data_IF_315958411050
#
_entry.id   IF_315958411050
#
_cell.length_a   1.000
_cell.length_b   1.000
_cell.length_c   1.000
_cell.angle_alpha   90.00
_cell.angle_beta   90.00
_cell.angle_gamma   90.00
#
_symmetry.space_group_name_H-M   'P 1'
#
loop_
_entity.id
_entity.type
_entity.pdbx_description
1 polymer ?
#
# COMPACT_ATOMS: atom_id res chain seq x y z
N UNK A 1 -54.20 18.18 -18.14
CA UNK A 1 -53.39 16.65 -18.88
C UNK A 1 -52.22 17.35 -19.08
N UNK A 2 -51.06 18.25 -19.29
CA UNK A 2 -50.16 18.47 -19.61
C UNK A 2 -49.66 19.00 -18.40
N UNK A 3 -50.08 18.98 -16.99
CA UNK A 3 -49.12 18.90 -15.72
C UNK A 3 -48.78 17.47 -15.31
N UNK A 4 -49.73 16.94 -15.86
CA UNK A 4 -49.04 15.34 -15.33
C UNK A 4 -48.48 14.31 -16.18
N UNK A 5 -48.00 15.30 -17.30
CA UNK A 5 -46.90 14.73 -18.43
C UNK A 5 -45.94 15.20 -18.13
N UNK A 6 -45.86 16.76 -17.93
CA UNK A 6 -44.71 17.15 -16.87
C UNK A 6 -44.04 16.59 -15.87
N UNK A 7 -44.58 16.76 -15.30
CA UNK A 7 -44.69 15.72 -13.72
C UNK A 7 -44.05 13.97 -14.04
N UNK A 8 -44.40 13.25 -14.98
CA UNK A 8 -43.75 11.95 -15.21
C UNK A 8 -42.60 12.35 -15.91
N UNK A 9 -42.38 13.81 -17.03
CA UNK A 9 -41.23 14.08 -17.75
C UNK A 9 -39.91 14.39 -16.69
N UNK A 10 -40.26 14.93 -15.62
CA UNK A 10 -39.66 15.64 -14.42
C UNK A 10 -38.61 14.45 -13.49
N UNK A 11 -39.75 13.52 -12.74
CA UNK A 11 -39.65 12.11 -12.33
C UNK A 11 -38.71 11.16 -13.08
N UNK A 12 -38.85 11.06 -14.27
CA UNK A 12 -37.83 10.74 -15.32
C UNK A 12 -36.21 10.84 -15.42
N UNK A 13 -36.52 12.39 -15.45
CA UNK A 13 -35.03 13.28 -15.48
C UNK A 13 -34.74 12.65 -14.09
N UNK A 14 -35.17 13.08 -13.09
CA UNK A 14 -34.72 13.16 -11.15
C UNK A 14 -33.80 11.63 -11.19
N UNK A 15 -34.65 10.33 -11.90
CA UNK A 15 -34.33 8.91 -11.55
C UNK A 15 -33.05 8.83 -12.26
N UNK A 16 -33.18 9.79 -13.54
CA UNK A 16 -31.96 9.28 -14.71
C UNK A 16 -30.66 9.81 -13.53
N UNK A 17 -30.79 11.32 -13.04
CA UNK A 17 -29.94 12.04 -12.67
C UNK A 17 -29.31 11.77 -11.27
N UNK A 18 -30.78 10.54 -10.28
CA UNK A 18 -29.93 9.95 -9.07
C UNK A 18 -28.74 8.95 -9.76
N UNK A 19 -29.67 8.29 -10.81
CA UNK A 19 -28.58 6.78 -11.12
C UNK A 19 -27.07 7.01 -11.86
N UNK A 20 -26.88 8.63 -12.70
CA UNK A 20 -26.00 8.73 -12.85
C UNK A 20 -24.91 9.48 -11.91
N UNK A 21 -25.27 10.36 -11.04
CA UNK A 21 -24.67 10.36 -9.79
C UNK A 21 -24.30 9.65 -8.27
N UNK A 22 -25.00 7.93 -9.24
CA UNK A 22 -24.59 7.08 -8.52
C UNK A 22 -23.32 6.24 -8.95
N UNK A 23 -23.58 6.30 -10.23
CA UNK A 23 -22.40 5.95 -10.38
C UNK A 23 -21.20 6.61 -10.81
N UNK A 24 -21.20 8.12 -11.31
CA UNK A 24 -20.15 8.90 -10.91
C UNK A 24 -19.62 8.72 -9.43
N UNK A 25 -20.47 8.69 -8.54
CA UNK A 25 -19.37 8.30 -6.75
C UNK A 25 -18.62 6.93 -7.18
N UNK A 26 -19.67 5.52 -7.63
CA UNK A 26 -19.05 4.75 -7.52
C UNK A 26 -17.75 4.52 -8.26
N UNK A 27 -17.50 5.29 -9.10
CA UNK A 27 -16.80 5.19 -10.70
C UNK A 27 -15.54 6.23 -9.82
N UNK A 28 -15.84 7.54 -9.10
CA UNK A 28 -14.62 8.23 -8.31
C UNK A 28 -13.70 7.27 -7.40
N UNK A 29 -14.74 6.37 -6.77
CA UNK A 29 -14.66 5.77 -5.62
C UNK A 29 -13.36 4.10 -5.67
N UNK A 30 -13.56 3.83 -6.99
CA UNK A 30 -12.99 2.62 -7.79
C UNK A 30 -11.44 3.22 -8.29
N UNK A 31 -11.56 4.74 -8.81
CA UNK A 31 -10.58 5.34 -9.46
C UNK A 31 -9.75 6.14 -8.28
N UNK A 32 -10.25 6.15 -7.13
CA UNK A 32 -9.56 6.20 -6.17
C UNK A 32 -8.75 5.32 -5.32
N UNK A 33 -9.31 3.45 -5.10
CA UNK A 33 -8.89 2.45 -4.70
C UNK A 33 -7.92 2.04 -5.24
N UNK A 34 -8.80 1.56 -6.33
CA UNK A 34 -7.33 1.13 -7.58
C UNK A 34 -6.23 1.46 -7.53
N UNK A 35 -5.99 2.22 -8.20
CA UNK A 35 -4.12 2.91 -7.94
C UNK A 35 -3.46 2.49 -6.64
N UNK A 36 -4.11 2.67 -5.57
CA UNK A 36 -3.97 2.52 -4.30
C UNK A 36 -3.59 1.18 -3.83
N UNK A 37 -4.59 -0.05 -4.77
CA UNK A 37 -4.54 -1.59 -4.28
C UNK A 37 -3.60 -2.07 -5.10
N UNK A 38 -3.56 -1.15 -6.59
CA UNK A 38 -2.22 -1.67 -7.33
C UNK A 38 -1.29 -1.21 -6.82
N UNK A 39 -0.55 -0.35 -6.05
CA UNK A 39 0.77 -0.05 -5.38
C UNK A 39 0.77 -0.70 -4.44
N UNK A 40 0.06 -0.85 -3.48
CA UNK A 40 0.19 -2.16 -2.98
C UNK A 40 0.52 -3.76 -3.05
N UNK A 41 -0.28 -3.97 -4.24
CA UNK A 41 0.38 -5.41 -4.72
C UNK A 41 1.46 -5.26 -5.59
N UNK A 42 2.23 -4.53 -6.03
CA UNK A 42 3.10 -3.96 -6.68
C UNK A 42 4.02 -3.97 -5.48
N UNK A 43 4.22 -3.24 -4.46
CA UNK A 43 4.82 -3.57 -3.57
C UNK A 43 4.99 -4.63 -2.80
N UNK A 44 3.71 -5.75 -2.97
CA UNK A 44 4.13 -7.01 -2.78
C UNK A 44 5.07 -7.61 -3.74
N UNK A 45 4.58 -8.03 -4.95
CA UNK A 45 5.84 -8.34 -5.81
C UNK A 45 7.20 -8.18 -5.38
N UNK A 46 7.54 -6.64 -5.75
CA UNK A 46 8.63 -6.15 -4.98
C UNK A 46 9.77 -6.81 -4.05
N UNK A 47 8.61 -7.09 -3.00
CA UNK A 47 9.50 -8.07 -2.11
C UNK A 47 10.43 -9.20 -1.95
N UNK A 48 9.60 -10.18 -3.03
CA UNK A 48 10.02 -10.98 -3.79
C UNK A 48 11.18 -10.66 -4.17
N UNK A 49 11.52 -9.84 -5.26
CA UNK A 49 12.56 -9.64 -6.27
C UNK A 49 13.55 -9.22 -4.96
N UNK A 50 13.33 -8.67 -3.88
CA UNK A 50 14.37 -8.10 -2.86
C UNK A 50 14.44 -9.49 -2.00
N UNK A 51 13.63 -10.20 -1.98
CA UNK A 51 14.40 -11.38 -1.20
C UNK A 51 15.49 -12.43 -2.30
N UNK A 52 15.01 -12.53 -3.64
CA UNK A 52 16.00 -12.78 -4.49
C UNK A 52 17.14 -12.67 -4.75
N UNK A 53 17.46 -10.89 -4.53
CA UNK A 53 18.63 -9.83 -4.72
C UNK A 53 19.44 -10.62 -3.41
N UNK A 54 18.50 -10.65 -2.22
CA UNK A 54 19.75 -11.05 -0.66
C UNK A 54 20.09 -12.16 -0.97
N UNK A 55 19.66 -13.87 -1.54
CA UNK A 55 20.03 -14.73 -2.05
C UNK A 55 21.37 -14.43 -3.02
N UNK A 56 21.07 -13.64 -3.64
CA UNK A 56 22.24 -14.02 -5.13
C UNK A 56 23.44 -13.12 -4.38
N UNK A 57 23.20 -12.23 -2.84
CA UNK A 57 24.12 -11.69 -2.57
C UNK A 57 24.73 -12.23 -1.45
N UNK A 58 24.15 -13.05 -0.51
CA UNK A 58 24.39 -14.13 0.23
C UNK A 58 25.20 -14.91 -0.15
N UNK A 59 25.27 -16.02 -1.75
CA UNK A 59 26.10 -16.97 -2.89
C UNK A 59 26.98 -15.89 -2.96
N UNK A 60 27.63 -14.81 -2.98
CA UNK A 60 28.70 -14.24 -3.45
C UNK A 60 29.09 -14.12 -2.13
N UNK A 61 28.31 -13.76 -0.88
CA UNK A 61 29.37 -13.25 0.07
C UNK A 61 29.35 -14.98 1.01
N UNK A 62 29.16 -15.93 0.63
CA UNK A 62 29.25 -16.86 1.70
C UNK A 62 30.40 -17.66 2.04
N UNK A 63 31.77 -17.05 1.72
CA UNK A 63 32.76 -17.13 2.67
C UNK A 63 33.01 -16.97 3.78
N UNK A 64 32.42 -15.36 4.08
CA UNK A 64 32.09 -14.39 4.79
C UNK A 64 31.03 -13.93 5.44
N UNK A 65 31.00 -15.48 6.32
CA UNK A 65 29.89 -15.39 7.50
C UNK A 65 29.01 -14.50 8.01
N UNK A 66 29.57 -13.88 8.55
CA UNK A 66 29.15 -12.11 9.26
C UNK A 66 28.63 -11.50 8.34
N UNK A 67 28.88 -11.41 7.27
CA UNK A 67 27.83 -10.49 5.80
C UNK A 67 26.82 -11.22 5.28
N UNK A 68 27.30 -12.87 5.14
CA UNK A 68 25.86 -13.69 4.89
C UNK A 68 24.56 -14.01 5.71
N UNK A 69 25.15 -13.91 7.16
CA UNK A 69 23.90 -13.71 8.12
C UNK A 69 23.08 -12.68 7.95
N UNK A 70 23.40 -11.66 8.11
CA UNK A 70 22.53 -10.68 8.23
C UNK A 70 21.53 -10.63 6.90
N UNK A 71 22.15 -10.88 5.72
CA UNK A 71 21.84 -10.89 4.61
C UNK A 71 20.75 -11.69 4.25
N UNK A 72 20.68 -12.94 4.65
CA UNK A 72 19.61 -13.97 4.85
C UNK A 72 18.57 -13.89 5.69
N UNK A 73 19.13 -12.91 6.83
CA UNK A 73 17.91 -12.55 7.71
C UNK A 73 16.81 -11.49 6.86
N UNK A 74 17.89 -10.11 6.69
CA UNK A 74 16.73 -9.56 5.48
C UNK A 74 16.31 -10.00 4.47
N UNK A 75 16.69 -11.16 3.90
CA UNK A 75 15.96 -11.83 2.64
C UNK A 75 14.27 -12.84 3.75
N UNK A 76 14.34 -13.27 4.54
CA UNK A 76 13.85 -13.56 5.25
C UNK A 76 12.60 -12.70 5.47
N UNK A 77 13.17 -11.60 6.39
CA UNK A 77 12.26 -10.74 6.52
C UNK A 77 11.34 -9.88 4.90
N UNK A 78 11.71 -9.84 3.94
CA UNK A 78 11.36 -9.71 2.81
C UNK A 78 10.11 -11.08 2.43
N UNK A 79 10.47 -11.90 2.57
CA UNK A 79 9.64 -13.19 2.55
C UNK A 79 8.62 -13.32 3.02
N UNK A 80 8.73 -12.83 4.62
CA UNK A 80 7.63 -12.52 5.51
C UNK A 80 6.94 -11.57 4.77
N UNK A 81 7.16 -10.18 4.56
CA UNK A 81 6.37 -9.11 4.06
C UNK A 81 5.57 -9.72 2.72
N UNK A 82 6.00 -10.00 2.10
CA UNK A 82 5.04 -10.89 1.08
C UNK A 82 4.06 -12.09 1.15
N UNK A 83 4.14 -12.83 2.32
CA UNK A 83 3.41 -13.58 2.98
C UNK A 83 2.16 -12.77 3.98
N UNK A 84 2.57 -11.65 4.01
CA UNK A 84 1.51 -11.08 5.03
C UNK A 84 0.79 -10.00 4.31
N UNK A 85 1.37 -9.69 3.00
CA UNK A 85 0.00 -9.10 2.03
C UNK A 85 -0.56 -9.99 1.57
N UNK A 86 -0.34 -11.19 1.13
CA UNK A 86 -0.96 -12.23 0.35
C UNK A 86 -2.55 -12.39 0.76
N UNK A 87 -2.96 -11.73 1.55
CA UNK A 87 -4.61 -11.24 1.39
C UNK A 87 -5.41 -9.84 0.72
N UNK A 88 -4.00 -9.23 -0.17
CA UNK A 88 -4.59 -8.76 -1.12
C UNK A 88 -4.71 -8.91 -2.20
N UNK A 89 -6.02 -8.55 -3.29
CA UNK A 89 -6.27 -8.97 -4.29
C UNK A 89 -7.01 -8.05 -5.05
N UNK A 90 -6.76 -8.07 -6.18
CA UNK A 90 -7.83 -7.37 -7.09
C UNK A 90 -9.17 -7.63 -6.98
N UNK A 91 -9.99 -6.28 -7.08
CA UNK A 91 -11.31 -6.57 -6.72
C UNK A 91 -11.97 -6.55 -7.80
N UNK A 92 -13.08 -7.31 -8.25
CA UNK A 92 -13.94 -7.25 -9.80
C UNK A 92 -14.75 -6.21 -9.24
N UNK A 93 -15.28 -4.89 -9.18
CA UNK A 93 -15.50 -3.52 -9.46
C UNK A 93 -16.80 -4.10 -9.99
N UNK A 94 -17.07 -4.90 -11.24
CA UNK A 94 -18.40 -5.09 -11.99
C UNK A 94 -19.39 -5.86 -11.65
N UNK A 95 -19.44 -6.84 -10.24
CA UNK A 95 -20.51 -7.17 -9.79
C UNK A 95 -20.48 -6.18 -8.46
N UNK A 96 -19.93 -5.48 -7.60
CA UNK A 96 -19.67 -5.05 -6.61
C UNK A 96 -20.53 -3.71 -6.63
N UNK A 97 -21.76 -3.99 -5.27
CA UNK A 97 -22.52 -2.50 -4.74
C UNK A 97 -21.80 -1.98 -3.75
N UNK A 98 -22.71 -0.32 -4.15
CA UNK A 98 -22.39 0.40 -3.09
C UNK A 98 -21.42 0.21 -1.62
N UNK A 99 -22.26 -0.59 -0.94
CA UNK A 99 -22.42 -1.58 0.63
C UNK A 99 -20.77 -2.10 0.78
N UNK A 100 -21.01 -3.19 -0.82
CA UNK A 100 -19.72 -3.71 -0.70
C UNK A 100 -18.37 -3.10 -0.99
N UNK A 101 -18.39 -2.01 -1.98
CA UNK A 101 -17.33 -1.00 -1.53
C UNK A 101 -16.79 -0.37 -1.14
N UNK A 102 -17.83 0.14 -0.59
CA UNK A 102 -17.40 0.91 1.18
C UNK A 102 -16.82 0.40 2.46
N UNK A 103 -17.15 -1.21 2.36
CA UNK A 103 -16.59 -2.54 3.03
C UNK A 103 -14.98 -3.04 2.84
N UNK A 104 -15.04 -2.87 1.26
CA UNK A 104 -13.71 -2.86 1.03
C UNK A 104 -12.91 -2.00 0.67
N UNK A 105 -13.33 -0.81 0.90
CA UNK A 105 -12.37 0.55 0.92
C UNK A 105 -12.10 0.48 2.85
N UNK A 106 -12.74 0.31 3.52
CA UNK A 106 -13.13 0.20 4.84
C UNK A 106 -11.68 -1.06 5.28
N UNK A 107 -11.92 -2.02 4.76
CA UNK A 107 -11.14 -3.29 4.72
C UNK A 107 -9.73 -2.92 4.37
N UNK A 108 -9.58 -2.19 3.54
CA UNK A 108 -8.32 -1.72 2.75
C UNK A 108 -7.40 -0.36 3.63
N UNK A 109 -8.47 0.29 4.14
CA UNK A 109 -8.21 0.94 5.36
C UNK A 109 -7.07 0.77 6.29
N UNK A 110 -7.55 -0.58 6.95
CA UNK A 110 -7.49 -1.41 8.26
C UNK A 110 -6.63 -2.03 7.64
N UNK A 111 -6.15 -2.33 6.99
CA UNK A 111 -5.13 -3.38 6.57
C UNK A 111 -4.36 -2.47 6.43
N UNK A 112 -4.03 -1.31 5.58
CA UNK A 112 -3.07 -0.82 5.36
C UNK A 112 -2.27 0.39 6.54
N UNK A 113 -3.28 0.17 7.45
CA UNK A 113 -3.14 0.91 8.88
C UNK A 113 -1.90 0.36 9.68
N UNK A 114 -2.61 -0.54 9.87
CA UNK A 114 -2.09 -2.16 10.44
C UNK A 114 -0.11 -2.69 9.84
N UNK A 115 -0.37 -2.33 8.38
CA UNK A 115 0.60 -2.74 8.23
C UNK A 115 1.93 -1.78 7.89
N UNK A 116 1.33 -0.25 7.88
CA UNK A 116 2.27 0.87 7.34
C UNK A 116 3.52 0.83 8.43
N UNK A 117 3.36 0.04 9.92
CA UNK A 117 4.50 0.36 10.60
C UNK A 117 5.60 -1.22 9.83
N UNK A 118 4.79 -2.16 10.01
CA UNK A 118 5.54 -3.20 9.81
C UNK A 118 6.30 -3.60 8.54
N UNK A 119 6.19 -2.85 7.21
CA UNK A 119 6.25 -2.57 5.94
C UNK A 119 7.58 -2.24 5.89
N UNK A 120 7.75 -0.57 6.53
CA UNK A 120 8.47 0.33 6.62
C UNK A 120 9.69 -0.25 7.51
N UNK A 121 9.23 -1.04 8.72
CA UNK A 121 10.48 -1.63 9.34
C UNK A 121 10.96 -2.74 8.77
N UNK A 122 10.33 -3.20 7.96
CA UNK A 122 10.93 -4.85 6.84
C UNK A 122 11.75 -4.04 6.00
N UNK A 123 11.46 -3.09 5.05
CA UNK A 123 12.40 -2.27 4.10
C UNK A 123 13.63 -1.48 4.96
N UNK A 124 14.04 -0.49 5.83
CA UNK A 124 14.40 -0.38 6.87
C UNK A 124 15.68 -1.63 6.77
N UNK A 125 15.42 -2.73 7.62
CA UNK A 125 15.60 -4.32 7.84
C UNK A 125 16.47 -3.91 7.18
N UNK A 126 15.84 -5.02 5.84
CA UNK A 126 16.39 -5.17 4.62
C UNK A 126 17.78 -4.55 4.56
N UNK A 127 17.61 -2.97 4.09
CA UNK A 127 18.44 -1.90 4.03
C UNK A 127 19.64 -2.19 4.60
N UNK A 128 19.52 -2.22 6.14
CA UNK A 128 20.67 -2.34 6.84
C UNK A 128 21.72 -3.34 6.72
N UNK A 129 20.93 -4.67 6.52
CA UNK A 129 21.36 -5.92 6.97
C UNK A 129 21.68 -6.57 4.91
N UNK A 130 21.56 -5.80 4.15
CA UNK A 130 22.10 -5.89 2.49
C UNK A 130 23.26 -5.14 2.65
N UNK A 131 22.48 -3.63 2.92
CA UNK A 131 23.94 -2.89 2.23
C UNK A 131 25.37 -3.42 2.54
N UNK A 132 25.82 -3.83 3.61
CA UNK A 132 27.60 -4.48 4.06
C UNK A 132 27.78 -5.58 2.58
N UNK A 133 26.55 -6.20 2.44
CA UNK A 133 27.18 -7.62 1.42
C UNK A 133 27.20 -6.91 0.43
N UNK A 134 26.50 -5.28 -0.54
CA UNK A 134 26.27 -4.97 -1.30
C UNK A 134 27.53 -4.59 -1.46
N UNK A 135 28.09 -3.43 -0.54
CA UNK A 135 29.70 -2.57 -0.33
C UNK A 135 30.62 -3.67 -0.71
N UNK A 136 30.65 -5.06 0.61
CA UNK A 136 31.90 -6.07 0.03
C UNK A 136 31.43 -6.50 -1.48
N UNK A 137 30.25 -6.65 -1.91
CA UNK A 137 30.63 -7.73 -3.37
C UNK A 137 31.17 -6.49 -4.50
N UNK A 138 30.48 -5.26 -4.57
CA UNK A 138 30.88 -4.51 -5.36
C UNK A 138 31.97 -3.33 -5.63
N UNK A 139 32.13 -3.50 -3.99
CA UNK A 139 33.41 -1.97 -3.83
C UNK A 139 34.31 -2.92 -2.98
N UNK A 140 34.29 -4.38 -3.16
CA UNK A 140 35.60 -4.71 -2.25
C UNK A 140 35.69 -4.15 -0.40
N UNK A 141 35.05 -3.84 0.02
CA UNK A 141 34.60 -2.81 1.21
C UNK A 141 34.32 -3.80 2.18
N UNK A 142 35.52 -3.89 3.26
CA UNK A 142 35.24 -4.90 4.19
C UNK A 142 34.69 -4.51 5.26
N UNK A 143 33.66 -3.78 5.64
CA UNK A 143 32.99 -2.89 6.54
C UNK A 143 32.87 -3.08 8.19
N UNK A 144 32.88 -4.62 8.46
CA UNK A 144 32.96 -5.09 9.66
C UNK A 144 34.46 -5.13 10.29
N UNK A 145 35.65 -5.13 9.30
CA UNK A 145 36.70 -4.85 9.86
C UNK A 145 37.08 -3.08 10.26
N UNK A 146 36.34 -2.59 9.89
CA UNK A 146 36.61 -0.70 9.72
C UNK A 146 35.83 -0.46 10.50
N UNK A 147 36.29 -0.15 11.87
CA UNK A 147 35.12 0.88 12.81
C UNK A 147 34.63 1.73 12.80
N UNK A 148 35.39 3.01 12.05
CA UNK A 148 35.04 4.23 11.59
C UNK A 148 33.85 3.64 10.43
N UNK A 149 34.29 2.77 9.79
CA UNK A 149 32.91 2.92 8.36
C UNK A 149 31.97 2.08 8.82
N UNK A 150 32.01 1.11 9.85
CA UNK A 150 30.94 0.44 10.49
C UNK A 150 30.09 1.70 10.67
N UNK A 151 30.59 2.85 11.60
CA UNK A 151 29.57 4.07 12.79
C UNK A 151 29.52 4.75 11.39
N UNK A 152 29.71 4.72 10.51
CA UNK A 152 29.10 5.88 9.01
C UNK A 152 28.28 5.20 8.75
N UNK A 153 28.41 4.13 8.31
CA UNK A 153 26.99 2.83 7.89
C UNK A 153 25.69 3.08 8.99
N UNK A 154 26.04 3.16 10.32
CA UNK A 154 25.18 2.89 10.93
C UNK A 154 24.60 4.35 11.18
N UNK A 155 25.20 5.26 11.16
CA UNK A 155 24.72 6.96 11.24
C UNK A 155 23.63 7.11 9.75
N UNK A 156 24.65 6.75 8.97
CA UNK A 156 23.55 6.65 7.63
C UNK A 156 22.58 5.73 7.75
N UNK A 157 22.57 4.89 8.08
CA UNK A 157 21.06 3.84 8.55
C UNK A 157 19.86 4.28 8.96
N UNK A 158 20.35 5.32 10.60
CA UNK A 158 19.61 6.32 11.21
C UNK A 158 18.88 7.10 10.43
N UNK A 159 19.96 7.76 9.43
CA UNK A 159 19.47 8.92 8.69
C UNK A 159 18.73 8.49 7.73
N UNK A 160 18.74 7.36 7.34
CA UNK A 160 17.40 6.82 6.00
C UNK A 160 16.52 5.97 6.71
N UNK A 161 16.53 5.53 7.89
CA UNK A 161 15.65 5.39 8.47
C UNK A 161 14.26 6.49 9.10
N UNK A 162 15.11 7.55 9.06
CA UNK A 162 14.44 8.82 9.88
C UNK A 162 13.60 9.64 8.60
N UNK A 163 14.24 9.15 7.68
CA UNK A 163 13.79 9.93 6.48
C UNK A 163 12.41 8.79 5.63
N UNK A 164 12.83 7.70 5.61
CA UNK A 164 11.39 6.78 5.48
C UNK A 164 10.82 7.01 6.10
N UNK A 165 10.49 6.97 7.52
CA UNK A 165 9.70 7.09 8.41
C UNK A 165 8.47 8.47 8.13
N UNK A 166 9.85 9.39 7.95
CA UNK A 166 8.61 10.65 7.43
C UNK A 166 7.82 10.34 5.98
N UNK A 167 8.98 10.24 5.62
CA UNK A 167 8.13 9.98 3.78
C UNK A 167 6.77 9.46 3.74
N UNK A 168 7.08 7.83 4.55
CA UNK A 168 5.48 6.72 4.65
C UNK A 168 4.61 7.29 5.86
N UNK A 169 4.67 8.44 6.68
CA UNK A 169 4.04 9.08 7.13
C UNK A 169 3.17 10.01 6.45
N UNK A 170 3.79 10.79 5.75
CA UNK A 170 3.01 11.96 4.84
C UNK A 170 2.15 11.35 3.67
N UNK A 171 2.87 9.98 3.54
CA UNK A 171 2.15 9.16 2.18
C UNK A 171 0.69 8.57 2.34
N UNK A 172 1.05 8.02 3.90
CA UNK A 172 -0.06 7.36 4.22
C UNK A 172 -0.88 7.96 4.95
N UNK A 173 -0.85 9.27 5.60
CA UNK A 173 -1.66 10.07 6.09
C UNK A 173 -2.48 11.03 4.70
N UNK A 174 -1.75 11.17 3.66
CA UNK A 174 -2.64 11.29 2.21
C UNK A 174 -3.53 10.29 1.83
N UNK A 175 -3.22 9.79 1.72
CA UNK A 175 -3.92 7.92 1.50
C UNK A 175 -5.19 8.18 2.47
N UNK A 176 -5.01 8.05 3.74
CA UNK A 176 -5.97 7.73 4.91
C UNK A 176 -7.29 9.25 4.30
N UNK A 177 -6.97 10.23 3.93
CA UNK A 177 -7.34 11.14 3.93
C UNK A 177 -8.12 11.17 2.93
N UNK A 178 -7.65 10.53 1.59
CA UNK A 178 -8.83 10.18 0.44
C UNK A 178 -9.56 8.87 0.74
N UNK A 179 -9.09 7.98 1.00
CA UNK A 179 -10.12 6.76 1.56
C UNK A 179 -11.20 7.77 2.61
N UNK A 180 -10.89 8.09 3.48
CA UNK A 180 -12.19 8.62 3.80
C UNK A 180 -13.05 9.76 3.27
N UNK A 181 -12.59 10.60 2.51
CA UNK A 181 -13.32 11.44 1.55
C UNK A 181 -14.36 10.22 0.95
N UNK A 182 -13.48 9.66 0.12
CA UNK A 182 -14.15 8.50 -0.44
C UNK A 182 -15.69 7.59 0.06
N UNK A 183 -15.36 7.08 1.49
CA UNK A 183 -16.01 6.58 2.03
C UNK A 183 -17.08 7.71 2.71
N UNK A 184 -16.90 8.88 2.91
CA UNK A 184 -18.39 10.00 3.34
C UNK A 184 -19.00 10.19 1.99
N UNK A 185 -18.41 10.36 0.65
CA UNK A 185 -19.21 10.55 -0.41
C UNK A 185 -20.05 9.22 -0.63
N UNK A 186 -19.53 8.03 -0.65
CA UNK A 186 -20.31 6.64 -0.80
C UNK A 186 -22.08 6.50 0.55
N UNK A 187 -21.69 7.15 1.64
CA UNK A 187 -22.00 7.34 2.74
C UNK A 187 -23.22 7.96 2.57
N UNK A 188 -23.20 9.42 1.96
CA UNK A 188 -23.96 10.36 2.05
C UNK A 188 -24.90 9.93 0.75
N UNK A 189 -24.81 8.98 -0.20
CA UNK A 189 -25.79 8.88 -1.08
C UNK A 189 -26.42 7.55 -0.72
N UNK A 190 -25.85 6.65 0.29
CA UNK A 190 -26.50 5.63 0.78
C UNK A 190 -27.31 6.37 2.34
N UNK A 191 -27.14 7.24 2.47
CA UNK A 191 -28.21 8.15 3.61
C UNK A 191 -29.23 8.73 3.02
N UNK A 192 -28.99 9.39 1.68
CA UNK A 192 -30.26 9.67 0.91
C UNK A 192 -31.08 8.87 0.23
N UNK A 193 -31.08 7.70 -0.20
CA UNK A 193 -31.69 6.10 -0.64
C UNK A 193 -32.28 5.91 0.74
N UNK A 194 -31.74 5.92 1.88
CA UNK A 194 -32.32 5.38 2.80
C UNK A 194 -34.03 6.50 3.69
N UNK A 195 -33.75 7.95 2.83
CA UNK A 195 -34.38 8.56 3.72
C UNK A 195 -35.27 9.26 2.60
N UNK A 196 -35.29 8.81 1.22
CA UNK A 196 -36.33 8.05 0.26
C UNK A 196 -37.31 7.00 0.15
N UNK A 197 -37.12 6.42 1.32
CA UNK A 197 -37.69 4.89 1.50
C UNK A 197 -38.63 4.78 2.42
N UNK A 198 -38.49 5.75 3.43
CA UNK A 198 -39.55 6.20 4.73
C UNK A 198 -40.28 6.97 3.98
#
# INVERSE_FOLDING_TARGET
>A
MLWAEENKALEARLKLNESLLRKMSFDKAVDTLTPLLTFSIFGRYLALVYCGISIVFAIKVWPAFLYCIPTLVGGAAMLWSFFSHRSLKMLDYSALSILDLQKEICQFRIHTSKMERYDMGIVILWLITTTPSFLLTAKKIAIYENRPMLLSLCMAGAAIAAFVFLFTRLIYGAYNTKLLNAEADLKRISDFEQKDSD
#
